data_IF_706301550489
#
_entry.id   IF_706301550489
#
_cell.length_a   1.000
_cell.length_b   1.000
_cell.length_c   1.000
_cell.angle_alpha   90.00
_cell.angle_beta   90.00
_cell.angle_gamma   90.00
#
_symmetry.space_group_name_H-M   'P 1'
#
loop_
_entity.id
_entity.type
_entity.pdbx_description
1 polymer ?
#
# COMPACT_ATOMS: atom_id res chain seq x y z
N UNK A 1 13.61 12.06 -41.23
CA UNK A 1 13.77 12.63 -39.90
C UNK A 1 13.86 11.32 -39.32
N UNK A 2 14.69 11.59 -37.71
CA UNK A 2 15.79 10.06 -36.74
C UNK A 2 14.75 9.60 -36.18
N UNK A 3 14.41 8.62 -36.10
CA UNK A 3 14.24 7.26 -34.78
C UNK A 3 14.59 7.86 -33.87
N UNK A 4 14.19 7.59 -32.12
CA UNK A 4 14.85 7.24 -31.13
C UNK A 4 13.97 6.25 -30.07
N UNK A 5 14.79 5.28 -29.90
CA UNK A 5 14.25 4.36 -28.89
C UNK A 5 14.24 4.81 -27.53
N UNK A 6 13.86 4.70 -26.65
CA UNK A 6 14.24 4.15 -25.25
C UNK A 6 13.41 2.93 -24.54
N UNK A 7 14.29 1.92 -24.49
CA UNK A 7 13.98 0.78 -23.72
C UNK A 7 14.47 1.74 -22.04
N UNK A 8 13.63 1.29 -21.46
CA UNK A 8 14.01 1.15 -19.95
C UNK A 8 14.75 0.14 -19.87
N UNK A 9 15.74 0.19 -19.54
CA UNK A 9 16.59 -1.13 -19.01
C UNK A 9 17.52 -0.18 -17.49
N UNK A 10 17.26 -0.35 -16.78
CA UNK A 10 17.50 0.41 -15.43
C UNK A 10 17.08 -0.80 -14.53
N UNK A 11 17.50 -1.20 -13.18
CA UNK A 11 19.62 -1.21 -13.17
C UNK A 11 18.82 -2.37 -11.84
N UNK A 12 19.59 -3.59 -11.41
CA UNK A 12 20.32 -4.22 -10.12
C UNK A 12 20.96 -3.14 -9.65
N UNK A 13 20.22 -3.34 -8.21
CA UNK A 13 21.19 -2.92 -6.98
C UNK A 13 20.98 -3.92 -6.03
N UNK A 14 22.09 -4.45 -6.00
CA UNK A 14 22.62 -5.45 -4.70
C UNK A 14 22.45 -4.40 -4.28
N UNK A 15 22.65 -4.94 -2.71
CA UNK A 15 23.24 -4.38 -1.36
C UNK A 15 23.39 -5.46 -0.64
N UNK A 16 24.99 -5.78 -0.20
CA UNK A 16 25.38 -6.52 0.87
C UNK A 16 25.94 -6.21 1.62
N UNK A 17 25.09 -6.19 2.71
CA UNK A 17 25.84 -5.97 3.90
C UNK A 17 26.12 -7.22 5.07
N UNK A 18 27.12 -7.37 4.70
CA UNK A 18 27.95 -8.85 6.16
C UNK A 18 27.33 -7.72 7.86
N UNK A 19 26.48 -8.27 8.58
CA UNK A 19 26.62 -8.77 9.94
C UNK A 19 26.15 -9.32 10.50
N UNK A 20 27.44 -10.25 11.35
CA UNK A 20 27.10 -11.37 12.10
C UNK A 20 26.82 -10.61 13.29
N UNK A 21 25.51 -11.20 14.56
CA UNK A 21 25.70 -11.55 15.75
C UNK A 21 24.41 -12.11 15.71
N UNK A 22 24.13 -13.12 16.81
CA UNK A 22 24.11 -13.94 17.82
C UNK A 22 22.05 -13.82 17.78
N UNK A 23 21.47 -15.10 18.12
CA UNK A 23 20.26 -15.40 18.16
C UNK A 23 20.08 -14.72 19.15
N UNK A 24 18.35 -14.56 19.23
CA UNK A 24 17.31 -14.53 20.20
C UNK A 24 16.27 -13.67 19.43
N UNK A 25 14.76 -14.03 19.70
CA UNK A 25 13.83 -13.23 19.50
C UNK A 25 13.01 -13.34 18.09
N UNK A 26 12.21 -14.31 17.85
CA UNK A 26 11.09 -14.00 16.34
C UNK A 26 10.51 -12.60 16.66
N UNK A 27 11.05 -11.51 15.75
CA UNK A 27 10.25 -10.45 15.22
C UNK A 27 9.97 -11.11 13.48
N UNK A 28 8.94 -11.12 13.32
CA UNK A 28 8.72 -10.80 11.91
C UNK A 28 9.28 -9.81 11.41
N UNK A 29 10.26 -9.74 10.49
CA UNK A 29 10.57 -8.22 9.69
C UNK A 29 9.82 -8.69 8.57
N UNK A 30 8.65 -8.28 8.50
CA UNK A 30 7.84 -7.75 6.94
C UNK A 30 9.01 -6.80 5.68
N UNK A 31 10.07 -7.49 5.12
CA UNK A 31 10.11 -6.05 4.13
C UNK A 31 9.82 -5.79 2.98
N UNK A 32 9.25 -4.62 3.83
CA UNK A 32 8.16 -3.65 2.61
C UNK A 32 9.05 -3.40 1.03
N UNK A 33 9.01 -3.59 0.44
CA UNK A 33 9.60 -3.33 -1.01
C UNK A 33 9.09 -2.17 -1.40
N UNK A 34 9.62 -0.62 -1.31
CA UNK A 34 8.79 0.24 -1.33
C UNK A 34 9.17 0.79 -2.85
N UNK A 35 8.18 0.98 -3.89
CA UNK A 35 8.41 1.68 -5.58
C UNK A 35 8.08 2.83 -4.99
N UNK A 36 9.18 3.70 -4.47
CA UNK A 36 8.29 5.39 -4.80
C UNK A 36 7.54 6.08 -5.98
N UNK A 37 6.85 6.27 -5.61
CA UNK A 37 5.77 7.15 -6.76
C UNK A 37 6.22 8.80 -6.11
N UNK A 38 6.92 9.02 -6.82
CA UNK A 38 7.30 10.75 -6.07
C UNK A 38 5.94 11.42 -7.05
N UNK A 39 4.88 11.90 -6.05
CA UNK A 39 4.35 13.18 -6.77
C UNK A 39 3.43 13.79 -5.44
N UNK A 40 3.23 15.07 -5.19
CA UNK A 40 2.74 15.34 -3.98
C UNK A 40 1.45 15.38 -3.45
N UNK A 41 0.60 14.14 -4.12
CA UNK A 41 -0.84 13.44 -4.07
C UNK A 41 -0.64 12.45 -2.52
N UNK A 42 -1.63 12.57 -1.60
CA UNK A 42 -1.46 11.74 -0.76
C UNK A 42 -1.53 10.24 -1.19
N UNK A 43 -0.74 9.50 -0.54
CA UNK A 43 -0.33 8.13 -1.34
C UNK A 43 -1.00 7.38 -0.34
N UNK A 44 -2.58 6.67 -0.61
CA UNK A 44 -3.68 5.88 -0.16
C UNK A 44 -2.85 4.94 0.43
N UNK A 45 -2.10 4.03 -0.34
CA UNK A 45 -1.37 2.39 -0.30
C UNK A 45 -0.74 3.03 1.42
N UNK A 46 0.22 4.16 1.75
CA UNK A 46 0.99 4.22 2.71
C UNK A 46 -0.32 3.81 4.04
N UNK A 47 -1.29 4.25 3.91
CA UNK A 47 -2.85 4.10 4.89
C UNK A 47 -3.10 2.60 5.24
N UNK A 48 -2.60 2.14 4.42
CA UNK A 48 -3.10 0.10 4.15
C UNK A 48 -2.29 -0.75 4.93
N UNK A 49 -2.31 -1.25 5.55
CA UNK A 49 -1.56 -2.56 6.23
C UNK A 49 -2.27 -3.88 5.57
N UNK A 50 -1.28 -4.84 5.16
CA UNK A 50 -1.44 -6.02 4.86
C UNK A 50 -0.78 -7.05 5.68
N UNK A 51 -1.67 -8.15 6.23
CA UNK A 51 -1.38 -9.14 7.21
C UNK A 51 -1.69 -10.66 6.62
N UNK A 52 -0.90 -11.76 6.92
CA UNK A 52 -0.91 -12.32 6.40
C UNK A 52 -1.12 -13.26 7.72
N UNK A 53 -2.33 -14.94 7.44
CA UNK A 53 -1.88 -15.56 8.79
C UNK A 53 -2.15 -16.67 7.98
N UNK A 54 -2.87 -18.07 8.20
CA UNK A 54 -2.45 -19.54 7.63
C UNK A 54 -1.67 -20.25 7.85
N UNK A 55 -1.83 -20.93 6.87
CA UNK A 55 -0.58 -22.61 6.31
C UNK A 55 -0.47 -22.45 4.84
N UNK A 56 0.24 -22.86 4.94
CA UNK A 56 1.28 -22.70 3.22
C UNK A 56 0.55 -22.81 2.14
N UNK A 57 0.04 -22.87 1.48
CA UNK A 57 -1.21 -23.35 0.25
C UNK A 57 -2.53 -23.55 1.07
N UNK A 58 -3.21 -22.77 2.33
CA UNK A 58 -4.02 -22.26 2.66
C UNK A 58 -4.05 -20.76 3.35
N UNK A 59 -3.12 -20.15 3.03
CA UNK A 59 -3.04 -18.80 3.62
C UNK A 59 -3.89 -17.54 3.38
N UNK A 60 -4.32 -16.88 3.78
CA UNK A 60 -5.17 -15.61 3.74
C UNK A 60 -4.57 -14.14 3.95
N UNK A 61 -4.87 -13.60 3.33
CA UNK A 61 -4.15 -11.75 3.53
C UNK A 61 -5.74 -11.22 3.72
N UNK A 62 -5.32 -10.14 5.09
CA UNK A 62 -6.17 -9.69 4.89
C UNK A 62 -5.51 -8.04 5.35
N UNK A 63 -6.13 -7.11 4.74
CA UNK A 63 -5.78 -5.51 5.07
C UNK A 63 -6.68 -4.60 5.83
N UNK A 64 -6.16 -3.67 6.59
CA UNK A 64 -6.56 -2.69 7.28
C UNK A 64 -6.33 -1.33 7.06
N UNK A 65 -7.32 -0.79 6.96
CA UNK A 65 -6.78 0.97 6.06
C UNK A 65 -7.44 1.92 7.17
N UNK A 66 -6.87 2.65 7.48
CA UNK A 66 -6.54 3.78 8.64
C UNK A 66 -7.28 4.60 7.62
N UNK A 67 -8.69 4.97 7.84
CA UNK A 67 -9.11 5.67 7.10
C UNK A 67 -9.26 7.37 7.98
N UNK A 68 -9.31 7.47 8.94
CA UNK A 68 -8.88 8.49 9.94
C UNK A 68 -7.34 9.27 9.78
N UNK A 69 -6.23 8.52 9.92
CA UNK A 69 -5.40 9.14 9.64
C UNK A 69 -5.12 9.88 8.04
N UNK A 70 -5.81 9.30 7.04
CA UNK A 70 -5.52 9.21 5.25
C UNK A 70 -6.51 10.40 5.38
N UNK A 71 -7.89 10.76 6.14
CA UNK A 71 -8.76 11.50 6.04
C UNK A 71 -7.90 12.97 6.66
N UNK A 72 -7.02 13.07 7.47
CA UNK A 72 -6.53 14.12 8.47
C UNK A 72 -5.46 14.60 7.35
N UNK A 73 -4.73 13.49 6.70
CA UNK A 73 -3.73 13.81 5.79
C UNK A 73 -4.01 14.75 4.21
N UNK A 74 -5.47 14.00 3.97
CA UNK A 74 -5.58 14.46 2.50
C UNK A 74 -6.41 15.92 3.20
N UNK A 75 -7.05 16.21 3.81
CA UNK A 75 -8.15 17.37 4.13
C UNK A 75 -7.22 18.51 5.01
N UNK A 76 -5.74 17.98 5.60
CA UNK A 76 -4.96 18.89 6.82
C UNK A 76 -5.72 18.90 7.81
N UNK A 77 -6.65 18.34 7.98
CA UNK A 77 -7.77 19.03 9.04
C UNK A 77 -7.01 18.18 11.07
N UNK A 78 -7.28 18.93 11.72
CA UNK A 78 -6.43 18.59 13.23
C UNK A 78 -8.16 17.68 14.25
N UNK A 79 -7.80 17.19 14.62
CA UNK A 79 -8.86 15.97 15.17
C UNK A 79 -9.62 16.83 15.96
N UNK A 80 -9.03 17.80 16.66
CA UNK A 80 -9.79 18.95 17.37
C UNK A 80 -10.69 20.18 17.51
N UNK A 81 -10.62 20.33 15.68
CA UNK A 81 -11.23 21.21 15.09
C UNK A 81 -12.76 20.46 14.65
N UNK A 82 -13.78 21.11 14.51
CA UNK A 82 -14.86 20.63 13.83
C UNK A 82 -14.73 20.88 12.45
N UNK A 83 -14.98 20.23 11.43
CA UNK A 83 -15.26 20.29 9.87
C UNK A 83 -16.25 21.10 9.97
N UNK A 84 -16.48 21.96 9.05
CA UNK A 84 -17.39 22.58 8.67
C UNK A 84 -18.59 21.86 7.49
N UNK A 85 -19.83 22.16 7.26
CA UNK A 85 -20.26 21.28 6.72
C UNK A 85 -19.97 20.87 5.13
N UNK A 86 -19.29 21.57 4.32
CA UNK A 86 -18.61 21.64 3.05
C UNK A 86 -17.69 20.14 3.00
N UNK A 87 -16.53 20.90 4.25
CA UNK A 87 -15.66 19.73 4.53
C UNK A 87 -16.21 18.11 4.54
N UNK A 88 -16.94 18.01 5.02
CA UNK A 88 -17.62 16.61 5.76
C UNK A 88 -18.28 16.23 4.40
N UNK A 89 -19.01 17.43 3.46
CA UNK A 89 -19.47 16.71 2.15
C UNK A 89 -18.26 15.96 1.33
N UNK A 90 -17.35 17.00 1.36
CA UNK A 90 -16.36 16.33 0.48
C UNK A 90 -15.86 15.26 0.82
N UNK A 91 -15.11 15.22 2.49
CA UNK A 91 -14.68 13.81 3.03
C UNK A 91 -15.71 12.65 2.57
N UNK A 92 -16.98 12.85 2.54
CA UNK A 92 -17.96 11.59 1.80
C UNK A 92 -17.95 11.58 0.46
N UNK A 93 -17.36 12.59 -0.08
CA UNK A 93 -17.14 12.45 -1.68
C UNK A 93 -15.97 11.29 -1.64
N UNK A 94 -15.18 11.83 -1.06
CA UNK A 94 -13.50 11.22 -1.21
C UNK A 94 -13.59 9.47 -0.91
N UNK A 95 -14.24 9.42 0.36
CA UNK A 95 -14.34 7.99 1.10
C UNK A 95 -15.35 7.10 0.04
N UNK A 96 -16.25 7.38 -0.48
CA UNK A 96 -17.11 6.84 -1.50
C UNK A 96 -16.50 6.76 -2.90
N UNK A 97 -15.23 7.34 -3.21
CA UNK A 97 -15.02 7.77 -4.71
C UNK A 97 -13.31 6.46 -4.26
N UNK A 98 -13.16 6.19 -3.08
CA UNK A 98 -11.97 5.16 -3.41
C UNK A 98 -12.35 4.07 -2.85
N UNK A 99 -11.92 3.51 -3.30
CA UNK A 99 -11.81 1.31 -3.25
C UNK A 99 -10.46 0.94 -3.25
N UNK A 100 -10.45 0.00 -1.69
CA UNK A 100 -9.07 -0.41 -1.41
C UNK A 100 -9.49 -2.06 -1.36
N UNK A 101 -8.78 -2.93 -2.37
CA UNK A 101 -8.67 -4.35 -1.95
C UNK A 101 -7.75 -4.94 -2.79
N UNK A 102 -7.67 -6.21 -2.15
CA UNK A 102 -6.45 -7.14 -2.15
C UNK A 102 -6.65 -7.86 -3.81
N UNK A 103 -6.05 -8.09 -4.76
CA UNK A 103 -6.08 -9.10 -6.48
C UNK A 103 -6.16 -10.22 -5.76
N UNK A 104 -5.58 -11.17 -4.56
CA UNK A 104 -5.73 -12.44 -4.11
C UNK A 104 -5.21 -12.60 -2.54
N UNK A 105 -6.90 -12.83 -1.95
CA UNK A 105 -6.87 -12.95 -0.34
C UNK A 105 -6.84 -14.61 -0.12
N UNK A 106 -6.59 -15.35 -0.74
CA UNK A 106 -7.15 -17.05 -0.08
C UNK A 106 -6.14 -18.18 -1.04
N UNK A 107 -5.70 -19.27 -0.59
CA UNK A 107 -4.85 -20.21 -0.82
C UNK A 107 -3.57 -19.61 -1.13
N UNK A 108 -2.70 -18.84 -0.35
CA UNK A 108 -1.77 -18.24 -0.86
C UNK A 108 -0.65 -18.86 0.15
N UNK A 109 0.27 -18.99 -0.66
CA UNK A 109 2.09 -19.24 -0.21
C UNK A 109 3.23 -18.63 0.01
N UNK A 110 4.17 -18.78 1.10
CA UNK A 110 5.04 -18.11 1.16
C UNK A 110 5.64 -18.13 -0.49
N UNK A 111 6.12 -16.84 -0.56
CA UNK A 111 6.66 -16.42 -1.51
C UNK A 111 5.74 -16.14 -2.81
N UNK A 112 4.28 -16.00 -2.74
CA UNK A 112 3.69 -15.42 -3.68
C UNK A 112 3.56 -13.70 -3.42
N UNK A 113 3.41 -13.40 -4.67
CA UNK A 113 2.79 -11.83 -4.55
C UNK A 113 1.80 -11.48 -4.74
N UNK A 114 1.20 -10.68 -3.96
CA UNK A 114 -0.21 -10.26 -3.76
C UNK A 114 0.07 -8.03 -4.12
N UNK A 115 -0.81 -7.91 -4.31
CA UNK A 115 -1.18 -6.90 -4.72
C UNK A 115 -2.16 -5.68 -3.88
N UNK A 116 -2.29 -4.71 -3.57
CA UNK A 116 -2.84 -3.97 -2.95
C UNK A 116 -3.43 -3.02 -4.21
N UNK A 117 -4.34 -2.78 -4.41
CA UNK A 117 -5.03 -1.87 -5.51
C UNK A 117 -5.61 -1.08 -4.87
N UNK A 118 -6.11 0.02 -5.04
CA UNK A 118 -6.68 1.17 -4.90
C UNK A 118 -6.81 2.31 -5.89
N UNK A 119 -8.06 1.81 -6.04
CA UNK A 119 -9.28 2.87 -7.58
C UNK A 119 -9.35 3.99 -6.40
N UNK A 120 -9.16 5.22 -7.34
CA UNK A 120 -10.08 6.18 -7.52
C UNK A 120 -11.12 6.59 -8.78
N UNK A 121 -12.26 6.62 -7.87
CA UNK A 121 -13.31 7.76 -8.78
C UNK A 121 -13.02 8.98 -9.22
N UNK A 122 -12.22 9.08 -9.98
CA UNK A 122 -11.98 10.74 -10.34
C UNK A 122 -12.90 11.76 -11.24
N UNK A 123 -14.16 11.54 -11.11
CA UNK A 123 -15.54 11.98 -11.76
C UNK A 123 -15.91 12.67 -10.03
N UNK A 124 -15.33 12.03 -8.88
CA UNK A 124 -15.67 12.20 -7.56
C UNK A 124 -14.65 13.20 -6.81
N UNK A 125 -13.48 12.84 -7.17
CA UNK A 125 -12.22 13.52 -6.81
C UNK A 125 -11.03 13.89 -7.39
N UNK A 126 -10.49 14.70 -7.15
CA UNK A 126 -9.02 14.97 -7.82
C UNK A 126 -7.69 15.02 -6.76
N UNK A 127 -8.03 14.95 -5.67
CA UNK A 127 -7.26 14.90 -4.38
C UNK A 127 -6.69 13.88 -4.49
N UNK A 128 -6.77 12.73 -4.68
CA UNK A 128 -5.79 11.72 -4.60
C UNK A 128 -6.08 10.88 -6.08
N UNK A 129 -4.87 9.91 -6.41
CA UNK A 129 -4.62 8.94 -7.87
C UNK A 129 -4.40 7.40 -7.12
N UNK A 130 -5.15 6.96 -8.16
CA UNK A 130 -4.98 5.17 -8.34
C UNK A 130 -3.57 4.73 -7.83
N UNK A 131 -3.47 3.79 -6.86
CA UNK A 131 -2.24 3.68 -6.42
C UNK A 131 -2.70 1.89 -6.21
N UNK A 132 -1.00 1.19 -6.73
CA UNK A 132 -0.94 -0.30 -6.27
C UNK A 132 0.18 -0.34 -5.69
N UNK A 133 0.42 -1.57 -4.50
CA UNK A 133 1.75 -1.73 -3.61
C UNK A 133 1.40 -3.24 -3.68
N UNK A 134 2.85 -4.34 -4.00
CA UNK A 134 2.81 -5.16 -3.96
C UNK A 134 3.54 -6.02 -2.72
N UNK A 135 2.99 -6.73 -1.98
CA UNK A 135 3.44 -7.39 -1.02
C UNK A 135 3.97 -9.03 -1.63
N UNK A 136 5.19 -9.25 -0.86
CA UNK A 136 5.51 -10.73 -0.90
C UNK A 136 4.94 -11.23 0.22
N UNK A 137 4.33 -12.58 0.27
CA UNK A 137 3.67 -13.32 0.71
C UNK A 137 4.83 -13.96 1.91
N UNK A 138 5.24 -13.73 2.90
CA UNK A 138 5.81 -14.60 4.23
C UNK A 138 5.53 -14.77 5.19
N UNK A 139 5.84 -15.75 6.22
CA UNK A 139 5.21 -16.10 7.62
C UNK A 139 4.39 -16.97 7.89
N UNK A 140 4.04 -17.51 6.79
CA UNK A 140 2.72 -18.65 6.86
C UNK A 140 3.64 -19.93 7.41
N UNK A 141 2.57 -20.51 8.29
CA UNK A 141 3.09 -21.86 8.95
C UNK A 141 3.01 -22.81 7.69
N UNK A 142 4.19 -23.90 7.96
CA UNK A 142 4.81 -24.67 6.83
C UNK A 142 3.75 -26.18 6.59
#
# INVERSE_FOLDING_TARGET
>A
MRRINRKFALSAAAIVLMGGWSMKDEEKAVEVVQQAHASNAVDVTDFAFVEFSGANGDGIAGYTFDHEQFMQRVFNYAADSPADEATMEEMMKVDSAIRVYLDEQENLKNGDIITLIVEVDETKTDKIKDAERTFQVKGLVE
#
